data_IF_012678598190
#
_entry.id   IF_012678598190
#
_cell.length_a   1.000
_cell.length_b   1.000
_cell.length_c   1.000
_cell.angle_alpha   90.00
_cell.angle_beta   90.00
_cell.angle_gamma   90.00
#
_symmetry.space_group_name_H-M   'P 1'
#
loop_
_entity.id
_entity.type
_entity.pdbx_description
1 polymer ?
#
# COMPACT_ATOMS: atom_id res chain seq x y z
N UNK A 1 -5.03 -3.02 -11.06
CA UNK A 1 -4.84 -4.91 -10.49
C UNK A 1 -3.71 -5.42 -10.71
N UNK A 2 -3.38 -5.73 -9.17
CA UNK A 2 -1.84 -6.47 -9.60
C UNK A 2 -2.32 -7.79 -8.94
N UNK A 3 -1.64 -8.81 -9.66
CA UNK A 3 -1.93 -10.53 -9.75
C UNK A 3 -0.13 -10.68 -8.77
N UNK A 4 -0.61 -11.41 -7.71
CA UNK A 4 0.76 -12.08 -6.96
C UNK A 4 0.60 -13.49 -6.81
N UNK A 5 1.38 -14.50 -7.09
CA UNK A 5 1.28 -15.96 -7.13
C UNK A 5 2.47 -16.23 -5.81
N UNK A 6 1.94 -16.36 -4.65
CA UNK A 6 2.90 -17.42 -3.45
C UNK A 6 3.07 -18.64 -4.14
N UNK A 7 3.88 -19.62 -3.25
CA UNK A 7 3.76 -20.89 -3.49
C UNK A 7 2.71 -21.48 -3.36
N UNK A 8 1.66 -21.51 -2.47
CA UNK A 8 0.51 -22.26 -2.24
C UNK A 8 -0.82 -21.43 -2.62
N UNK A 9 -0.55 -20.08 -3.43
CA UNK A 9 -1.96 -19.96 -3.55
C UNK A 9 -1.79 -18.21 -4.53
N UNK A 10 -2.70 -17.99 -4.85
CA UNK A 10 -2.68 -16.82 -5.83
C UNK A 10 -3.63 -15.54 -4.99
N UNK A 11 -3.27 -14.37 -5.55
CA UNK A 11 -4.09 -13.30 -5.02
C UNK A 11 -4.05 -12.20 -6.17
N UNK A 12 -5.55 -11.71 -6.02
CA UNK A 12 -5.15 -10.31 -6.77
C UNK A 12 -5.83 -9.06 -5.60
N UNK A 13 -4.75 -8.13 -5.88
CA UNK A 13 -4.73 -6.93 -4.95
C UNK A 13 -5.12 -5.64 -6.10
N UNK A 14 -6.26 -4.93 -5.23
CA UNK A 14 -7.10 -3.98 -6.26
C UNK A 14 -6.75 -2.79 -5.16
N UNK A 15 -5.81 -1.99 -5.50
CA UNK A 15 -5.62 -0.81 -5.03
C UNK A 15 -6.24 0.72 -5.61
N UNK A 16 -6.76 1.24 -4.38
CA UNK A 16 -7.44 2.65 -4.78
C UNK A 16 -7.46 3.56 -4.50
N UNK A 17 -6.83 4.59 -5.59
CA UNK A 17 -6.49 6.03 -4.91
C UNK A 17 -7.59 6.55 -4.52
N UNK A 18 -7.41 7.23 -3.39
CA UNK A 18 -8.12 7.83 -2.36
C UNK A 18 -7.93 9.05 -1.82
N UNK A 19 -8.86 10.31 -2.29
CA UNK A 19 -8.39 11.32 -1.51
C UNK A 19 -9.32 11.48 0.46
N UNK A 20 -8.40 11.77 1.11
CA UNK A 20 -8.92 12.09 2.26
C UNK A 20 -9.68 13.15 2.66
N UNK A 21 -10.92 13.05 2.45
CA UNK A 21 -11.87 13.75 2.96
C UNK A 21 -12.35 14.72 4.23
N UNK A 22 -13.02 13.70 4.96
CA UNK A 22 -12.74 14.11 6.62
C UNK A 22 -12.44 12.81 7.17
N UNK A 23 -12.54 12.97 8.44
CA UNK A 23 -11.96 12.34 9.92
C UNK A 23 -10.94 12.24 10.32
N UNK A 24 -10.57 11.18 11.32
CA UNK A 24 -9.24 11.02 12.03
C UNK A 24 -8.96 9.02 11.53
N UNK A 25 -7.95 8.58 10.64
CA UNK A 25 -7.62 7.41 10.54
C UNK A 25 -7.55 6.72 12.33
N UNK A 26 -7.98 5.81 11.99
CA UNK A 26 -7.78 5.34 13.45
C UNK A 26 -7.06 3.41 13.55
N UNK A 27 -5.98 3.52 14.35
CA UNK A 27 -5.72 1.72 13.82
C UNK A 27 -6.66 0.78 14.62
N UNK A 28 -7.77 0.44 13.85
CA UNK A 28 -8.65 -0.50 14.63
C UNK A 28 -8.32 -1.88 14.83
N UNK A 29 -7.45 -2.89 14.08
CA UNK A 29 -6.87 -3.76 13.08
C UNK A 29 -5.54 -3.75 13.06
N UNK A 30 -4.73 -3.01 13.19
CA UNK A 30 -3.43 -2.44 13.13
C UNK A 30 -3.19 -1.85 14.40
N UNK A 31 -1.50 -2.46 14.36
CA UNK A 31 -0.53 -1.67 15.41
C UNK A 31 -0.37 -0.18 15.86
N UNK A 32 -0.55 0.42 14.26
CA UNK A 32 -0.19 1.99 14.14
C UNK A 32 -0.36 2.25 12.67
N UNK A 33 -0.88 3.62 12.67
CA UNK A 33 -0.96 4.18 11.78
C UNK A 33 0.22 5.15 10.99
N UNK A 34 1.13 6.18 9.76
CA UNK A 34 1.65 6.44 9.96
C UNK A 34 1.19 7.03 8.62
N UNK A 35 0.95 8.77 8.34
CA UNK A 35 1.38 9.48 7.33
C UNK A 35 2.95 8.99 6.17
N UNK A 36 2.81 9.24 5.28
CA UNK A 36 4.40 9.39 4.78
C UNK A 36 4.31 10.46 3.24
N UNK A 37 5.42 10.38 2.80
CA UNK A 37 5.30 10.74 2.08
C UNK A 37 5.62 9.22 0.82
N UNK A 38 5.45 9.57 -0.70
CA UNK A 38 5.82 8.66 -1.59
C UNK A 38 6.93 8.13 -1.37
N UNK A 39 7.64 8.78 -1.80
CA UNK A 39 9.43 9.20 -1.53
C UNK A 39 9.68 8.26 -0.51
N UNK A 40 9.33 8.44 0.84
CA UNK A 40 9.45 7.91 1.74
C UNK A 40 8.87 6.32 2.27
N UNK A 41 8.06 5.72 1.40
CA UNK A 41 8.17 4.50 1.23
C UNK A 41 9.20 3.30 1.20
N UNK A 42 9.77 3.61 0.36
CA UNK A 42 11.02 2.57 0.57
C UNK A 42 11.84 2.41 1.81
N UNK A 43 11.66 3.91 2.98
CA UNK A 43 12.11 3.15 4.50
C UNK A 43 11.33 2.09 5.20
N UNK A 44 10.48 1.82 4.48
CA UNK A 44 9.68 0.44 5.27
C UNK A 44 9.53 -0.61 4.42
N UNK A 45 9.72 -1.99 4.97
CA UNK A 45 9.49 -2.99 4.53
C UNK A 45 8.25 -3.25 4.41
N UNK A 46 7.85 -3.61 3.35
CA UNK A 46 6.73 -4.22 2.22
C UNK A 46 6.80 -5.71 1.64
N UNK A 47 5.76 -6.23 1.81
CA UNK A 47 5.46 -7.75 0.98
C UNK A 47 5.88 -7.49 -0.60
N UNK A 48 6.38 -8.59 -1.12
CA UNK A 48 7.38 -8.49 -2.28
C UNK A 48 5.84 -8.17 -3.43
N UNK A 49 4.29 -8.43 -2.87
CA UNK A 49 3.34 -8.03 -4.16
C UNK A 49 2.99 -6.14 -3.89
N UNK A 50 3.38 -5.76 -2.90
CA UNK A 50 3.12 -4.24 -2.86
C UNK A 50 4.10 -3.56 -3.42
N UNK A 51 5.43 -4.23 -3.52
CA UNK A 51 5.94 -3.15 -4.53
C UNK A 51 5.72 -2.91 -6.28
N UNK A 52 5.13 -3.73 -6.55
CA UNK A 52 4.43 -2.71 -7.70
C UNK A 52 3.73 -1.45 -7.43
N UNK A 53 3.07 -2.24 -6.48
CA UNK A 53 1.51 -0.82 -6.23
C UNK A 53 2.44 0.38 -6.06
N UNK A 54 3.46 0.32 -5.05
CA UNK A 54 4.53 1.50 -4.42
C UNK A 54 4.85 2.14 -5.94
N UNK A 55 5.46 1.32 -6.74
CA UNK A 55 6.23 1.88 -7.99
C UNK A 55 5.25 2.67 -8.67
N UNK A 56 3.89 2.43 -8.75
CA UNK A 56 2.94 3.20 -9.40
C UNK A 56 2.56 4.15 -8.54
N UNK A 57 2.46 4.33 -7.36
CA UNK A 57 2.10 5.38 -6.77
C UNK A 57 3.52 6.69 -6.70
N UNK A 58 4.42 6.38 -6.78
CA UNK A 58 5.64 6.90 -6.98
C UNK A 58 6.25 7.51 -8.39
N UNK A 59 4.91 7.00 -9.43
CA UNK A 59 5.19 7.31 -10.70
C UNK A 59 4.20 8.05 -11.00
N UNK A 60 3.25 8.10 -10.09
CA UNK A 60 2.10 9.10 -9.79
C UNK A 60 2.21 10.66 -9.46
N UNK A 61 3.54 10.78 -8.71
CA UNK A 61 3.99 11.96 -8.05
C UNK A 61 4.55 13.05 -9.35
#
# INVERSE_FOLDING_TARGET
>A
VVEHAYTHFRVEIHAFECEHVQGEPRPLACAALKWVRPSELDRHAFPAANKKIIQLIKEAE
#
